data_IF_126372752126
#
_entry.id   IF_126372752126
#
_cell.length_a   1.000
_cell.length_b   1.000
_cell.length_c   1.000
_cell.angle_alpha   90.00
_cell.angle_beta   90.00
_cell.angle_gamma   90.00
#
_symmetry.space_group_name_H-M   'P 1'
#
loop_
_entity.id
_entity.type
_entity.pdbx_description
1 polymer ?
#
# COMPACT_ATOMS: atom_id res chain seq x y z
N UNK A 1 -14.54 -5.21 4.06
CA UNK A 1 -14.21 -6.41 3.57
C UNK A 1 -12.61 -6.96 3.80
N UNK A 2 -11.60 -6.20 4.73
CA UNK A 2 -10.68 -6.75 5.10
C UNK A 2 -10.95 -6.51 6.78
N UNK A 3 -11.22 -7.47 7.64
CA UNK A 3 -10.92 -7.65 8.96
C UNK A 3 -9.68 -8.27 9.69
N UNK A 4 -8.90 -7.80 10.78
CA UNK A 4 -8.27 -8.47 11.67
C UNK A 4 -8.44 -8.31 12.72
N UNK A 5 -8.34 -9.46 13.83
CA UNK A 5 -8.57 -9.56 15.11
C UNK A 5 -7.37 -10.28 15.71
N UNK A 6 -7.24 -9.34 16.77
CA UNK A 6 -6.14 -9.90 17.77
C UNK A 6 -4.54 -9.87 17.01
N UNK A 7 -4.71 -9.29 15.74
CA UNK A 7 -3.65 -9.31 15.18
C UNK A 7 -1.82 -8.87 15.88
N UNK A 8 -1.46 -9.73 15.99
CA UNK A 8 -0.06 -9.25 16.67
C UNK A 8 1.14 -9.30 15.46
N UNK A 9 1.54 -8.63 15.13
CA UNK A 9 2.85 -8.64 14.31
C UNK A 9 4.26 -8.01 14.52
N UNK A 10 5.15 -9.05 14.20
CA UNK A 10 6.43 -8.71 14.43
C UNK A 10 7.40 -10.12 13.58
N UNK A 11 8.54 -10.61 13.53
CA UNK A 11 9.68 -11.15 13.30
C UNK A 11 10.04 -12.48 14.04
N UNK A 12 10.06 -12.89 13.75
CA UNK A 12 10.78 -14.62 14.21
C UNK A 12 12.29 -14.79 14.15
N UNK A 13 12.91 -14.32 15.32
CA UNK A 13 14.53 -13.93 14.82
C UNK A 13 15.10 -15.14 16.36
N UNK A 14 15.91 -15.89 15.85
CA UNK A 14 16.73 -16.93 16.72
C UNK A 14 16.13 -17.19 17.99
N UNK A 15 14.54 -18.06 17.10
CA UNK A 15 13.68 -18.77 18.21
C UNK A 15 13.00 -17.74 19.20
N UNK A 16 12.84 -16.81 18.94
CA UNK A 16 12.18 -15.45 19.66
C UNK A 16 11.33 -15.03 19.02
N UNK A 17 9.78 -14.55 19.27
CA UNK A 17 9.35 -13.60 18.42
C UNK A 17 9.48 -12.16 19.25
N UNK A 18 9.79 -11.10 18.40
CA UNK A 18 9.97 -9.71 18.77
C UNK A 18 8.55 -9.42 18.04
N UNK A 19 7.49 -8.66 18.91
CA UNK A 19 6.49 -8.32 18.39
C UNK A 19 6.84 -6.82 18.18
N UNK A 20 6.34 -6.37 17.14
CA UNK A 20 6.18 -5.07 16.80
C UNK A 20 4.64 -4.08 16.87
N UNK A 21 4.06 -4.70 17.00
CA UNK A 21 2.49 -4.17 17.42
C UNK A 21 1.76 -5.91 18.11
N UNK A 22 0.91 -5.27 18.76
CA UNK A 22 -0.06 -6.54 19.36
C UNK A 22 -1.31 -5.69 19.16
N UNK A 23 -2.24 -7.08 19.03
CA UNK A 23 -3.89 -6.99 19.32
C UNK A 23 -4.06 -6.12 18.72
N UNK A 24 -4.05 -6.12 17.53
CA UNK A 24 -4.61 -4.89 16.59
C UNK A 24 -6.04 -5.46 16.11
N UNK A 25 -6.85 -4.80 15.62
CA UNK A 25 -8.57 -4.65 15.61
C UNK A 25 -8.19 -3.87 14.46
N UNK A 26 -8.42 -4.47 13.59
CA UNK A 26 -8.45 -3.35 12.05
C UNK A 26 -9.42 -3.73 11.02
N UNK A 27 -10.21 -2.65 10.20
CA UNK A 27 -11.22 -2.45 8.93
C UNK A 27 -10.91 -2.14 7.58
N UNK A 28 -11.20 -2.85 6.66
CA UNK A 28 -10.69 -1.93 5.71
C UNK A 28 -12.12 -2.35 5.24
N UNK A 29 -12.61 -1.12 4.44
CA UNK A 29 -13.99 -1.31 3.39
C UNK A 29 -13.53 -1.56 1.95
N UNK A 30 -14.79 -2.02 0.88
CA UNK A 30 -14.55 -1.36 -0.30
C UNK A 30 -14.69 0.35 -0.75
N UNK A 31 -13.95 0.72 -1.51
CA UNK A 31 -13.65 2.53 -1.52
C UNK A 31 -13.21 3.23 -0.88
N UNK A 32 -12.53 2.34 0.51
CA UNK A 32 -11.68 3.26 1.45
C UNK A 32 -10.47 3.72 0.68
N UNK A 33 -9.97 5.03 0.92
CA UNK A 33 -8.79 5.25 0.48
C UNK A 33 -7.87 5.45 2.13
N UNK A 34 -6.94 4.57 2.90
CA UNK A 34 -6.50 4.59 3.92
C UNK A 34 -4.93 4.79 3.97
N UNK A 35 -4.51 6.18 4.69
CA UNK A 35 -3.13 6.29 5.15
C UNK A 35 -2.41 5.58 6.41
N UNK A 36 -1.21 4.72 5.73
CA UNK A 36 -0.85 4.08 7.26
C UNK A 36 0.41 5.15 7.57
N UNK A 37 -0.14 6.01 8.38
CA UNK A 37 1.27 6.78 8.95
C UNK A 37 2.02 6.50 10.14
N UNK A 38 3.26 7.31 10.74
CA UNK A 38 4.20 6.88 12.05
C UNK A 38 5.41 6.49 11.62
N UNK A 39 6.02 6.79 12.93
CA UNK A 39 7.39 7.16 12.82
C UNK A 39 8.12 5.70 11.46
N UNK A 40 9.06 6.27 11.79
CA UNK A 40 10.27 4.64 11.33
C UNK A 40 10.36 3.84 12.03
N UNK A 41 10.25 2.48 11.93
CA UNK A 41 10.71 1.58 12.70
C UNK A 41 9.43 1.36 13.55
N UNK A 42 7.99 1.76 12.72
CA UNK A 42 6.63 1.52 13.68
C UNK A 42 6.18 0.47 13.47
N UNK A 43 6.46 -0.49 12.23
CA UNK A 43 6.09 -1.27 11.84
C UNK A 43 5.33 -1.66 10.47
N UNK A 44 4.93 -0.14 10.29
CA UNK A 44 4.03 -0.47 8.72
C UNK A 44 4.06 -1.43 7.97
N UNK A 45 5.19 -1.29 7.30
CA UNK A 45 5.80 -2.17 6.10
C UNK A 45 5.39 -3.86 6.26
N UNK A 46 5.68 -4.38 8.15
CA UNK A 46 5.49 -5.27 8.50
C UNK A 46 3.88 -5.67 8.79
N UNK A 47 2.99 -4.44 8.89
CA UNK A 47 1.79 -4.57 8.91
C UNK A 47 0.74 -4.79 7.55
N UNK A 48 1.05 -3.92 6.88
CA UNK A 48 0.83 -4.21 5.21
C UNK A 48 1.22 -5.60 4.80
N UNK A 49 2.52 -6.27 4.96
CA UNK A 49 3.13 -7.48 4.84
C UNK A 49 2.26 -8.77 5.48
N UNK A 50 1.83 -8.55 6.50
CA UNK A 50 0.38 -9.42 7.49
C UNK A 50 -0.65 -9.33 6.74
N UNK A 51 -1.04 -8.40 6.36
CA UNK A 51 -2.12 -8.28 6.37
C UNK A 51 -2.73 -8.65 4.73
N UNK A 52 -1.49 -8.95 3.71
CA UNK A 52 -1.51 -9.30 2.59
C UNK A 52 -0.56 -11.16 2.63
N UNK A 53 -0.80 -11.83 3.58
CA UNK A 53 0.10 -13.01 3.57
C UNK A 53 1.32 -13.10 3.08
N UNK A 54 2.16 -11.91 3.22
CA UNK A 54 3.52 -12.08 2.35
C UNK A 54 4.15 -12.56 3.86
N UNK A 55 3.63 -12.04 5.08
CA UNK A 55 4.82 -12.55 6.18
C UNK A 55 3.56 -13.10 7.25
N UNK A 56 3.58 -14.03 8.20
CA UNK A 56 2.29 -14.48 8.88
C UNK A 56 2.63 -13.49 10.26
N UNK A 57 1.98 -13.30 10.35
CA UNK A 57 1.25 -13.01 12.06
C UNK A 57 2.32 -13.55 12.64
N UNK A 58 2.39 -12.84 14.07
CA UNK A 58 3.01 -13.58 15.46
C UNK A 58 1.67 -14.51 15.75
N UNK A 59 0.53 -13.30 16.12
CA UNK A 59 -0.84 -14.42 16.66
C UNK A 59 -1.76 -13.41 16.04
N UNK A 60 -3.52 -14.13 15.86
CA UNK A 60 -4.40 -13.12 15.48
C UNK A 60 -4.98 -13.84 14.14
N UNK A 61 -5.68 -13.44 13.22
CA UNK A 61 -5.71 -13.39 12.32
C UNK A 61 -6.42 -12.72 11.18
N UNK A 62 -6.11 -12.55 9.91
CA UNK A 62 -6.70 -11.79 8.60
C UNK A 62 -7.69 -12.52 8.24
N UNK A 63 -8.61 -11.75 7.83
CA UNK A 63 -9.73 -12.14 7.27
C UNK A 63 -9.84 -11.32 5.87
N UNK A 64 -10.68 -12.06 4.74
CA UNK A 64 -11.10 -11.47 3.81
C UNK A 64 -12.52 -11.66 3.87
N UNK A 65 -13.58 -10.96 3.83
CA UNK A 65 -14.83 -11.04 4.41
C UNK A 65 -15.14 -11.55 5.43
N UNK A 66 -15.44 -13.04 5.47
CA UNK A 66 -15.89 -14.27 6.50
C UNK A 66 -14.72 -15.10 6.20
N UNK A 67 -13.72 -15.43 5.26
CA UNK A 67 -12.37 -16.24 5.30
C UNK A 67 -11.48 -15.43 5.50
N UNK A 68 -10.98 -16.56 6.79
CA UNK A 68 -9.59 -16.69 6.97
C UNK A 68 -8.38 -17.00 6.00
N UNK A 69 -7.34 -15.92 6.11
CA UNK A 69 -6.75 -15.76 4.89
C UNK A 69 -5.56 -16.63 4.76
N UNK A 70 -5.14 -17.34 6.26
CA UNK A 70 -4.00 -18.88 6.20
C UNK A 70 -4.90 -19.81 5.49
N UNK A 71 -6.29 -19.95 5.63
CA UNK A 71 -6.80 -21.09 4.95
C UNK A 71 -6.92 -21.06 3.32
N UNK A 72 -6.59 -19.77 2.83
CA UNK A 72 -6.54 -19.91 1.61
C UNK A 72 -4.86 -20.00 0.74
N UNK A 73 -5.20 -20.77 -0.26
CA UNK A 73 -3.80 -21.26 -1.04
C UNK A 73 -3.08 -19.75 -1.82
N UNK A 74 -1.89 -19.42 -2.32
CA UNK A 74 -1.06 -18.45 -2.57
C UNK A 74 -2.07 -17.85 -3.72
N UNK A 75 -2.61 -19.09 -4.26
CA UNK A 75 -3.17 -17.99 -5.66
C UNK A 75 -4.68 -17.61 -5.88
N UNK A 76 -5.19 -18.23 -4.54
CA UNK A 76 -6.37 -17.54 -4.12
C UNK A 76 -6.09 -16.44 -3.76
N UNK A 77 -5.16 -15.71 -2.42
CA UNK A 77 -4.20 -14.91 -2.05
C UNK A 77 -4.31 -13.94 -3.19
N UNK A 78 -3.43 -14.19 -4.11
CA UNK A 78 -2.72 -13.24 -5.30
C UNK A 78 -4.27 -12.77 -6.26
N UNK A 79 -5.47 -13.09 -5.68
CA UNK A 79 -6.54 -12.41 -7.13
C UNK A 79 -6.94 -11.88 -5.80
N UNK A 80 -6.78 -11.88 -4.55
CA UNK A 80 -7.59 -10.39 -3.27
C UNK A 80 -6.47 -9.35 -3.16
N UNK A 81 -5.28 -9.54 -3.32
CA UNK A 81 -4.37 -8.66 -2.80
C UNK A 81 -3.18 -8.29 -4.19
N UNK A 82 -3.40 -7.14 -4.42
CA UNK A 82 -2.06 -6.93 -4.83
C UNK A 82 -1.21 -5.95 -4.15
N UNK A 83 0.15 -5.93 -4.68
CA UNK A 83 0.84 -5.66 -3.42
C UNK A 83 2.15 -4.43 -4.40
N UNK A 84 2.61 -3.09 -4.32
CA UNK A 84 3.73 -2.44 -4.46
C UNK A 84 4.67 -2.20 -3.18
N UNK A 85 5.77 -2.72 -2.95
CA UNK A 85 6.33 -2.96 -2.13
C UNK A 85 7.64 -1.94 -2.49
N UNK A 86 8.81 -0.88 -1.37
CA UNK A 86 9.65 0.37 -1.94
C UNK A 86 10.79 -0.56 -2.38
N UNK A 87 10.34 -1.96 -2.51
CA UNK A 87 12.04 -2.82 -2.56
C UNK A 87 12.53 -2.25 -4.87
N UNK A 88 13.23 -2.22 -4.93
CA UNK A 88 13.72 -1.79 -6.15
C UNK A 88 13.64 -3.28 -6.76
N UNK A 89 13.40 -3.56 -7.20
CA UNK A 89 12.98 -4.54 -8.66
C UNK A 89 14.43 -4.32 -9.77
N UNK A 90 15.15 -5.03 -9.56
CA UNK A 90 16.38 -5.02 -10.72
C UNK A 90 15.96 -5.55 -12.23
N UNK A 91 14.75 -5.17 -12.76
CA UNK A 91 14.89 -6.03 -13.88
C UNK A 91 15.22 -4.78 -14.95
N UNK A 92 16.95 -4.70 -15.32
CA UNK A 92 17.27 -4.28 -16.54
C UNK A 92 16.79 -4.31 -17.89
N UNK A 93 16.71 -5.17 -17.85
CA UNK A 93 16.18 -5.30 -19.45
C UNK A 93 14.72 -6.26 -20.02
N UNK A 94 13.97 -5.30 -19.02
CA UNK A 94 12.55 -5.70 -19.67
C UNK A 94 11.88 -4.52 -20.02
N UNK A 95 10.62 -4.49 -21.05
CA UNK A 95 9.46 -3.58 -21.88
C UNK A 95 9.04 -3.45 -20.58
N UNK A 96 8.51 -2.10 -20.74
CA UNK A 96 7.42 -2.01 -19.59
C UNK A 96 6.18 -3.02 -19.85
N UNK A 97 5.63 -2.89 -20.66
CA UNK A 97 4.66 -4.14 -20.87
C UNK A 97 4.78 -5.47 -20.39
N UNK A 98 6.22 -5.93 -20.36
CA UNK A 98 6.13 -7.02 -20.01
C UNK A 98 6.10 -7.21 -18.51
N UNK A 99 6.66 -6.14 -17.92
CA UNK A 99 6.54 -6.16 -16.53
C UNK A 99 5.18 -6.16 -15.87
N UNK A 100 4.20 -4.83 -16.65
CA UNK A 100 2.51 -5.04 -16.40
C UNK A 100 2.09 -6.31 -16.77
N UNK A 101 2.32 -7.12 -17.27
CA UNK A 101 1.57 -8.28 -17.94
C UNK A 101 2.55 -9.21 -16.47
N UNK A 102 3.39 -9.23 -15.96
CA UNK A 102 3.24 -9.87 -14.85
C UNK A 102 2.31 -10.07 -13.47
N UNK A 103 1.35 -8.89 -13.51
CA UNK A 103 0.18 -8.92 -13.16
C UNK A 103 -0.72 -9.83 -13.29
N UNK A 104 -0.95 -10.19 -14.20
CA UNK A 104 -1.85 -11.29 -15.09
C UNK A 104 -1.61 -12.59 -14.50
N UNK A 105 -0.13 -12.56 -13.90
CA UNK A 105 0.01 -14.47 -13.47
C UNK A 105 -0.94 -14.97 -13.10
N UNK A 106 -1.57 -14.67 -11.77
CA UNK A 106 -2.75 -15.66 -10.91
C UNK A 106 -3.52 -15.65 -11.98
N UNK A 107 -4.11 -15.55 -13.46
CA UNK A 107 -4.78 -15.39 -14.13
C UNK A 107 -4.36 -16.32 -15.54
N UNK A 108 -3.26 -16.98 -15.40
CA UNK A 108 -2.45 -17.23 -16.41
C UNK A 108 -2.54 -19.30 -16.69
N UNK A 109 -2.43 -19.68 -17.24
CA UNK A 109 -1.70 -21.38 -17.50
C UNK A 109 -0.09 -21.06 -17.00
N UNK A 110 -0.18 -22.54 -17.41
CA UNK A 110 1.46 -22.88 -16.81
C UNK A 110 2.26 -22.11 -17.22
N UNK A 111 1.92 -22.19 -18.60
CA UNK A 111 2.85 -21.58 -19.60
C UNK A 111 2.88 -20.03 -19.56
N UNK A 112 1.99 -19.45 -18.79
CA UNK A 112 2.00 -17.73 -18.93
C UNK A 112 1.69 -17.19 -20.23
N UNK A 113 0.59 -18.42 -20.91
CA UNK A 113 -0.13 -17.74 -21.97
C UNK A 113 -1.13 -16.35 -21.19
N UNK A 114 -1.16 -14.91 -22.22
CA UNK A 114 -1.85 -14.43 -21.79
C UNK A 114 -3.15 -14.31 -23.11
N UNK A 115 -4.13 -14.24 -22.81
CA UNK A 115 -5.72 -14.03 -23.62
C UNK A 115 -5.94 -12.42 -24.06
N UNK A 116 -6.45 -12.28 -25.19
CA UNK A 116 -6.97 -11.07 -25.23
C UNK A 116 -7.82 -10.16 -24.15
N UNK A 117 -8.52 -10.98 -23.62
CA UNK A 117 -8.28 -10.30 -22.14
C UNK A 117 -7.57 -9.52 -21.24
N UNK A 118 -6.49 -10.10 -20.96
CA UNK A 118 -5.00 -10.03 -20.12
C UNK A 118 -4.59 -8.73 -20.66
N UNK A 119 -4.22 -8.60 -22.55
CA UNK A 119 -3.61 -7.68 -22.77
C UNK A 119 -4.54 -6.38 -23.49
N UNK A 120 -5.68 -6.54 -23.05
CA UNK A 120 -6.55 -5.25 -22.65
C UNK A 120 -6.53 -4.48 -21.59
N UNK A 121 -6.62 -5.33 -20.21
CA UNK A 121 -6.48 -5.16 -18.93
C UNK A 121 -5.13 -4.66 -18.86
N UNK A 122 -4.33 -5.12 -19.37
CA UNK A 122 -2.52 -4.65 -19.22
C UNK A 122 -2.99 -3.14 -19.98
N UNK A 123 -2.98 -2.87 -21.04
CA UNK A 123 -3.17 -1.51 -21.74
C UNK A 123 -4.33 -0.57 -21.00
N UNK A 124 -5.54 -0.72 -20.63
CA UNK A 124 -6.09 0.06 -19.75
C UNK A 124 -5.23 0.64 -18.32
N UNK A 125 -4.58 -0.60 -17.72
CA UNK A 125 -3.62 -0.48 -16.65
C UNK A 125 -2.96 0.40 -16.98
N UNK A 126 -2.06 0.44 -18.02
CA UNK A 126 -1.14 1.15 -18.37
C UNK A 126 -1.62 3.18 -18.63
N UNK A 127 -2.51 3.13 -19.30
CA UNK A 127 -3.60 4.53 -20.30
C UNK A 127 -3.74 4.55 -18.48
N UNK A 128 -4.25 4.17 -17.56
CA UNK A 128 -4.71 4.88 -16.04
C UNK A 128 -3.49 5.57 -15.32
N UNK A 129 -2.14 4.70 -15.57
CA UNK A 129 -1.39 5.73 -14.91
C UNK A 129 -0.36 6.61 -16.19
N UNK A 130 -0.81 6.59 -16.82
CA UNK A 130 -0.33 7.80 -17.85
C UNK A 130 1.47 6.93 -18.35
N UNK A 131 1.26 5.71 -18.89
CA UNK A 131 2.41 4.94 -19.41
C UNK A 131 2.39 4.18 -20.51
N UNK A 132 1.18 4.24 -21.27
CA UNK A 132 1.06 3.99 -22.66
C UNK A 132 1.46 3.71 -23.27
N UNK A 133 2.42 4.61 -23.84
CA UNK A 133 2.94 5.10 -24.88
C UNK A 133 4.75 4.63 -24.49
N UNK A 134 5.13 4.54 -23.14
CA UNK A 134 6.05 3.97 -23.04
C UNK A 134 6.21 2.21 -23.18
N UNK A 135 4.85 2.00 -23.06
CA UNK A 135 4.86 0.02 -23.34
C UNK A 135 5.67 -0.44 -23.91
N UNK A 136 6.57 0.15 -24.98
CA UNK A 136 7.60 -1.06 -25.50
C UNK A 136 8.99 -0.27 -25.25
N UNK A 137 9.11 0.58 -24.63
CA UNK A 137 10.43 1.14 -23.65
C UNK A 137 10.88 0.22 -22.66
N UNK A 138 12.30 0.01 -22.35
CA UNK A 138 12.76 -0.63 -21.46
C UNK A 138 12.68 0.42 -19.95
N UNK A 139 12.28 -0.63 -18.88
CA UNK A 139 12.26 -0.12 -17.36
C UNK A 139 13.55 0.66 -17.20
N UNK A 140 14.53 0.49 -17.53
CA UNK A 140 15.94 0.90 -17.55
C UNK A 140 16.01 2.57 -17.93
N UNK A 141 15.17 2.53 -18.87
CA UNK A 141 15.11 4.19 -19.61
C UNK A 141 14.34 5.29 -18.93
N UNK A 142 13.64 4.14 -17.46
CA UNK A 142 12.29 5.51 -17.23
C UNK A 142 13.15 6.34 -15.70
N UNK A 143 12.80 7.06 -15.23
CA UNK A 143 12.87 7.97 -14.33
C UNK A 143 12.41 7.06 -12.97
N UNK A 144 12.96 7.47 -12.20
CA UNK A 144 11.65 6.61 -11.03
C UNK A 144 10.91 6.78 -10.53
N UNK A 145 9.98 8.21 -10.84
CA UNK A 145 8.61 8.41 -10.58
C UNK A 145 7.76 7.62 -12.27
N UNK A 146 8.94 7.67 -13.38
CA UNK A 146 7.52 6.62 -14.65
C UNK A 146 8.13 5.31 -14.10
N UNK A 147 9.17 4.74 -13.06
CA UNK A 147 9.23 3.26 -13.03
C UNK A 147 8.00 2.64 -12.12
N UNK A 148 7.43 3.80 -11.04
CA UNK A 148 6.78 3.82 -10.04
C UNK A 148 5.27 3.94 -10.51
N UNK A 149 5.26 4.46 -11.36
CA UNK A 149 3.86 4.35 -12.03
C UNK A 149 3.58 3.16 -13.18
N UNK A 150 4.67 2.34 -13.84
CA UNK A 150 5.01 1.34 -13.92
C UNK A 150 4.36 0.36 -13.02
N UNK A 151 5.34 -0.30 -11.66
CA UNK A 151 4.55 -1.07 -10.61
C UNK A 151 2.97 -0.62 -10.44
N UNK A 152 2.26 0.51 -10.30
CA UNK A 152 1.35 0.71 -10.30
C UNK A 152 0.01 -0.02 -11.11
N UNK A 153 0.97 0.06 -12.18
CA UNK A 153 -0.04 -0.62 -13.53
C UNK A 153 0.03 -1.75 -13.57
N UNK A 154 1.16 -2.50 -12.94
CA UNK A 154 1.16 -3.96 -13.12
C UNK A 154 0.24 -4.63 -11.62
N UNK A 155 0.23 -3.55 -10.59
CA UNK A 155 -0.50 -4.18 -9.42
C UNK A 155 -1.81 -3.86 -10.07
N UNK A 156 -2.44 -2.83 -10.91
CA UNK A 156 -3.83 -2.94 -11.44
C UNK A 156 -4.21 -3.68 -12.31
N UNK A 157 -3.34 -4.16 -13.34
CA UNK A 157 -3.62 -5.31 -14.00
C UNK A 157 -3.61 -6.89 -13.58
N UNK A 158 -3.55 -7.15 -12.37
CA UNK A 158 -3.69 -7.82 -11.43
C UNK A 158 -4.91 -7.56 -10.78
N UNK A 159 -5.54 -6.73 -11.06
CA UNK A 159 -7.56 -6.76 -10.91
C UNK A 159 -7.99 -7.16 -9.43
N UNK A 160 -7.47 -6.76 -8.49
CA UNK A 160 -7.36 -7.24 -7.41
C UNK A 160 -8.66 -6.18 -6.95
N UNK A 161 -9.06 -6.77 -5.64
CA UNK A 161 -10.80 -5.69 -4.47
C UNK A 161 -9.45 -4.84 -3.70
N UNK A 162 -8.08 -5.29 -3.24
CA UNK A 162 -7.46 -4.57 -2.61
C UNK A 162 -6.17 -4.12 -3.06
N UNK A 163 -5.40 -2.76 -2.60
CA UNK A 163 -4.65 -2.18 -3.60
C UNK A 163 -3.40 -1.93 -2.03
N UNK A 164 -2.01 -2.39 -1.60
CA UNK A 164 -1.24 -2.37 -0.90
C UNK A 164 -0.56 -1.83 -1.05
N UNK A 165 0.43 -0.51 -0.87
CA UNK A 165 1.46 0.43 -0.83
C UNK A 165 2.42 0.30 -0.05
N UNK A 166 3.82 -0.06 -0.05
CA UNK A 166 4.35 0.30 0.75
C UNK A 166 5.58 1.17 0.28
N UNK A 167 5.19 2.49 1.18
CA UNK A 167 5.58 4.13 0.81
C UNK A 167 6.03 4.44 -0.98
N UNK A 168 4.64 4.24 -1.37
CA UNK A 168 5.14 4.95 -2.89
C UNK A 168 5.23 5.72 -3.83
N UNK A 169 5.80 6.86 -2.58
CA UNK A 169 6.01 8.19 -2.90
C UNK A 169 7.42 8.47 -2.96
N UNK A 170 8.12 7.69 -1.78
CA UNK A 170 9.55 7.89 -1.38
C UNK A 170 10.42 8.54 -2.13
N UNK A 171 10.75 8.09 -3.37
CA UNK A 171 11.30 8.83 -4.44
C UNK A 171 10.62 9.82 -5.40
N UNK A 172 9.42 10.22 -5.16
CA UNK A 172 8.63 11.52 -6.29
C UNK A 172 9.00 12.64 -5.71
N UNK A 173 8.97 13.37 -6.84
CA UNK A 173 9.29 14.96 -6.32
C UNK A 173 7.65 15.16 -6.42
N UNK A 174 7.50 16.40 -5.58
CA UNK A 174 6.54 16.96 -5.58
C UNK A 174 5.15 16.79 -6.66
N UNK A 175 5.37 16.80 -8.12
CA UNK A 175 4.30 16.93 -9.23
C UNK A 175 3.74 15.80 -8.92
N UNK A 176 4.94 14.64 -9.35
CA UNK A 176 4.81 13.38 -9.57
C UNK A 176 3.62 12.67 -7.92
N UNK A 177 4.08 13.00 -6.59
CA UNK A 177 3.53 12.81 -5.48
C UNK A 177 2.31 12.89 -5.63
N UNK A 178 1.63 14.20 -5.94
CA UNK A 178 -0.02 14.93 -6.29
C UNK A 178 -0.47 13.82 -7.59
N UNK A 179 0.43 13.56 -8.38
CA UNK A 179 -0.17 12.99 -9.23
C UNK A 179 -0.64 11.28 -8.85
N UNK A 180 0.11 10.78 -8.11
CA UNK A 180 0.12 9.89 -7.57
C UNK A 180 -1.05 9.45 -6.23
N UNK A 181 -1.42 10.45 -5.56
CA UNK A 181 -2.11 10.77 -4.37
C UNK A 181 -3.63 10.82 -5.25
N UNK A 182 -3.77 11.45 -6.23
CA UNK A 182 -5.19 11.62 -7.35
C UNK A 182 -5.45 10.42 -8.20
N UNK A 183 -4.57 9.41 -8.29
CA UNK A 183 -4.59 8.29 -8.66
C UNK A 183 -5.22 7.07 -7.41
N UNK A 184 -4.68 7.18 -6.19
CA UNK A 184 -4.79 6.60 -5.41
C UNK A 184 -6.37 6.59 -4.71
N UNK A 185 -6.83 8.05 -5.17
CA UNK A 185 -8.39 8.33 -4.18
C UNK A 185 -8.81 8.16 -5.36
N UNK A 186 -8.74 8.04 -7.01
CA UNK A 186 -9.59 7.40 -7.62
C UNK A 186 -9.76 6.17 -7.90
N UNK A 187 -8.78 5.19 -7.80
CA UNK A 187 -9.08 3.93 -7.38
C UNK A 187 -9.73 3.42 -6.23
N UNK A 188 -9.66 3.95 -5.23
CA UNK A 188 -11.01 3.63 -4.36
C UNK A 188 -11.91 4.20 -4.69
N UNK A 189 -12.17 5.67 -4.84
CA UNK A 189 -13.89 6.43 -4.91
C UNK A 189 -14.25 5.64 -6.36
N UNK A 190 -13.69 5.75 -7.47
CA UNK A 190 -14.39 5.60 -8.94
C UNK A 190 -14.21 4.03 -8.92
N UNK A 191 -13.62 3.46 -8.79
CA UNK A 191 -13.37 1.87 -8.80
C UNK A 191 -13.59 0.69 -7.87
N UNK A 192 -14.53 1.84 -6.56
CA UNK A 192 -14.54 0.67 -5.23
C UNK A 192 -13.70 -0.18 -5.08
N UNK A 193 -12.81 0.07 -5.16
CA UNK A 193 -10.77 -0.65 -4.03
C UNK A 193 -10.84 0.00 -2.75
N UNK A 194 -10.35 -0.96 -2.33
CA UNK A 194 -9.80 -0.83 -1.26
C UNK A 194 -7.89 -0.44 -1.36
N UNK A 195 -7.97 0.27 -0.89
CA UNK A 195 -6.32 1.32 -0.95
C UNK A 195 -5.95 1.16 -0.06
N UNK A 196 -4.71 0.71 0.74
CA UNK A 196 -3.91 1.38 2.00
C UNK A 196 -2.59 1.18 1.65
N UNK A 197 -2.23 2.97 2.11
CA UNK A 197 -0.64 2.90 1.75
C UNK A 197 0.35 3.05 2.81
N UNK A 198 1.07 3.38 3.16
CA UNK A 198 2.09 3.98 3.76
C UNK A 198 2.74 4.75 3.22
N UNK A 199 2.96 6.15 4.28
CA UNK A 199 3.63 7.26 3.69
C UNK A 199 4.59 7.82 5.19
N UNK A 200 5.28 8.63 4.90
CA UNK A 200 5.83 9.44 5.81
C UNK A 200 5.72 10.59 5.41
N UNK A 201 4.63 10.78 4.38
CA UNK A 201 4.28 12.66 3.53
C UNK A 201 3.25 12.72 4.23
N UNK A 202 3.27 13.20 5.91
CA UNK A 202 2.39 13.71 6.60
C UNK A 202 1.31 14.46 6.08
N UNK A 203 1.58 15.75 5.72
CA UNK A 203 0.74 16.80 5.36
C UNK A 203 0.09 16.23 4.03
N UNK A 204 0.82 15.45 3.25
CA UNK A 204 -0.43 15.45 2.00
C UNK A 204 -1.25 13.72 2.10
N UNK A 205 -1.02 12.84 3.57
CA UNK A 205 -1.86 12.04 3.64
C UNK A 205 -3.24 12.62 4.57
N UNK A 206 -2.99 13.63 5.57
CA UNK A 206 -3.97 14.06 5.81
C UNK A 206 -4.34 15.18 5.08
N UNK A 207 -4.59 15.47 3.64
CA UNK A 207 -5.37 16.43 3.10
C UNK A 207 -5.66 15.40 2.02
N UNK A 208 -5.76 14.31 1.39
CA UNK A 208 -6.06 13.58 0.28
C UNK A 208 -6.75 12.05 0.92
N UNK A 209 -6.31 11.42 2.37
CA UNK A 209 -6.77 10.15 2.72
C UNK A 209 -8.46 10.50 3.27
N UNK A 210 -9.14 9.42 3.25
CA UNK A 210 -10.89 9.66 4.31
C UNK A 210 -10.48 8.93 5.70
N UNK A 211 -9.36 8.15 5.35
CA UNK A 211 -8.65 7.34 6.72
C UNK A 211 -7.76 7.41 7.29
N UNK A 212 -7.03 7.95 8.46
CA UNK A 212 -5.73 7.23 8.83
C UNK A 212 -5.61 6.13 9.51
N UNK A 213 -5.02 5.41 9.69
CA UNK A 213 -3.61 4.65 10.51
C UNK A 213 -2.62 5.44 11.09
N UNK A 214 -2.68 5.76 12.01
CA UNK A 214 -1.74 6.41 13.04
C UNK A 214 -1.12 4.67 13.84
N UNK A 215 0.51 4.19 13.33
CA UNK A 215 0.93 3.81 14.15
C UNK A 215 1.77 4.61 15.18
N UNK A 216 1.61 3.92 16.49
CA UNK A 216 2.55 4.51 17.43
C UNK A 216 3.87 3.52 17.41
N UNK A 217 4.99 4.53 18.23
CA UNK A 217 5.99 3.79 18.16
C UNK A 217 6.23 2.50 19.33
N UNK A 218 7.61 1.66 19.43
CA UNK A 218 7.48 1.07 20.51
C UNK A 218 6.30 -0.08 20.86
N UNK A 219 5.41 -0.28 19.95
CA UNK A 219 4.71 -1.45 20.67
C UNK A 219 3.24 -0.52 20.66
N UNK A 220 3.19 0.60 20.51
CA UNK A 220 1.88 1.85 21.36
C UNK A 220 0.62 1.95 20.74
N UNK A 221 0.90 0.12 19.30
CA UNK A 221 -0.84 -0.20 19.13
C UNK A 221 -1.07 1.17 17.74
N UNK A 222 -2.49 1.06 17.43
CA UNK A 222 -2.50 1.91 16.09
C UNK A 222 -3.89 2.52 16.21
N UNK A 223 -3.55 3.85 15.93
CA UNK A 223 -5.39 4.98 16.12
C UNK A 223 -5.85 4.64 14.67
N UNK A 224 -7.43 4.77 14.71
CA UNK A 224 -8.11 4.70 13.33
C UNK A 224 -8.70 6.20 13.54
N UNK A 225 -9.20 6.50 12.71
CA UNK A 225 -9.91 7.87 12.64
C UNK A 225 -9.75 8.89 11.31
N UNK A 226 -10.65 9.36 10.98
CA UNK A 226 -9.81 10.68 9.70
C UNK A 226 -9.33 11.62 10.09
N UNK A 227 -8.65 12.11 9.35
CA UNK A 227 -7.65 12.90 9.78
C UNK A 227 -8.24 14.63 10.65
N UNK A 228 -9.38 14.50 10.90
CA UNK A 228 -9.68 15.55 11.44
C UNK A 228 -9.98 15.10 12.86
N UNK A 229 -10.23 14.04 12.88
CA UNK A 229 -10.25 13.79 14.34
C UNK A 229 -8.99 13.16 15.24
N UNK A 230 -8.03 12.73 14.35
CA UNK A 230 -6.89 12.27 14.99
C UNK A 230 -6.24 13.82 15.29
N UNK A 231 -6.15 14.81 14.28
CA UNK A 231 -5.57 16.31 15.00
C UNK A 231 -6.82 16.72 15.79
N UNK A 232 -7.76 16.80 16.06
CA UNK A 232 -8.59 17.61 17.32
C UNK A 232 -8.48 16.61 18.48
N UNK A 233 -7.98 15.51 18.16
CA UNK A 233 -7.33 14.43 19.57
C UNK A 233 -5.70 15.00 19.99
N UNK A 234 -5.45 15.67 18.73
CA UNK A 234 -4.12 15.45 19.25
C UNK A 234 -2.67 14.83 19.44
N UNK A 235 -3.25 13.62 18.44
CA UNK A 235 -2.61 12.25 18.51
C UNK A 235 -1.77 12.14 17.32
N UNK A 236 -1.84 12.88 16.51
CA UNK A 236 -0.68 13.29 15.48
C UNK A 236 0.22 14.24 16.01
N UNK A 237 -0.04 15.30 16.77
CA UNK A 237 0.91 16.38 17.07
C UNK A 237 1.72 15.10 18.35
N UNK A 238 1.28 14.58 19.15
CA UNK A 238 1.57 13.76 20.52
C UNK A 238 2.81 13.09 19.79
N UNK A 239 2.50 11.84 18.58
CA UNK A 239 3.24 10.84 17.71
C UNK A 239 4.47 11.71 17.13
N UNK A 240 4.34 12.97 16.20
CA UNK A 240 5.60 13.45 15.36
C UNK A 240 5.89 14.85 15.57
N UNK A 241 5.25 15.38 16.75
CA UNK A 241 5.97 16.60 17.27
C UNK A 241 7.35 16.60 18.01
N UNK A 242 8.04 17.29 17.79
CA UNK A 242 9.61 17.31 18.64
C UNK A 242 10.06 18.78 18.74
N UNK A 243 10.94 19.17 19.22
CA UNK A 243 11.69 20.33 19.74
C UNK A 243 11.41 21.24 18.37
N UNK A 244 11.81 20.64 17.32
CA UNK A 244 12.29 20.89 16.27
C UNK A 244 11.37 21.31 15.19
N UNK A 245 9.90 20.60 15.37
CA UNK A 245 8.69 21.47 14.49
C UNK A 245 7.65 20.52 15.31
N UNK A 246 6.71 21.49 15.23
CA UNK A 246 5.11 21.47 15.32
C UNK A 246 4.14 21.22 14.11
N UNK A 247 3.05 20.44 14.66
CA UNK A 247 2.25 20.15 13.57
C UNK A 247 0.83 21.51 13.91
N UNK A 248 0.42 22.22 13.13
CA UNK A 248 -0.81 22.64 13.69
C UNK A 248 -2.28 22.16 13.57
N UNK A 249 -3.46 22.42 13.81
CA UNK A 249 -4.98 22.35 13.98
C UNK A 249 -5.19 21.67 12.55
N UNK A 250 -4.56 21.85 11.28
CA UNK A 250 -5.02 22.14 9.88
C UNK A 250 -3.74 20.72 9.53
N UNK A 251 -3.28 20.33 9.81
CA UNK A 251 -2.15 19.17 9.28
C UNK A 251 -0.94 19.77 9.20
N UNK A 252 -0.68 21.71 9.18
CA UNK A 252 0.50 21.96 8.58
C UNK A 252 2.01 21.80 9.78
N UNK A 253 2.49 21.44 8.95
CA UNK A 253 3.87 21.22 9.47
C UNK A 253 4.70 23.27 9.87
N UNK A 254 5.36 23.16 10.92
CA UNK A 254 5.73 24.52 11.25
C UNK A 254 7.58 24.00 11.63
N UNK A 255 8.21 24.43 11.02
CA UNK A 255 9.73 24.47 11.73
C UNK A 255 9.72 25.36 12.75
N UNK A 256 10.22 25.06 13.96
CA UNK A 256 10.46 26.17 15.42
C UNK A 256 12.10 26.85 15.16
#
# INVERSE_FOLDING_TARGET
MIRCENLSIGYHHAGKNIAVQKDLHLEVQAGELIALIGPNGSGKSTLLRSICGLQAPLSGNVFFRDVALNTLSLAEQSRLFSVVLTQDVQIEYSKVHQIVSLGRSPYTDRFGRLERKDRQIIDESLERVGMLSFAQKYISDLSDGEKQRVMIAKALAQDTPVILLDEPASHLDLPNRIILDRLLESLARDMGKAVLYSTHELELALQSSGKIWLMKPGGGGLLQGSPKELLEQGEIQKTFCNEYFSIDKDGKVHIR
#
